data_IF_289487746892
#
_entry.id   IF_289487746892
#
_cell.length_a   1.000
_cell.length_b   1.000
_cell.length_c   1.000
_cell.angle_alpha   90.00
_cell.angle_beta   90.00
_cell.angle_gamma   90.00
#
_symmetry.space_group_name_H-M   'P 1'
#
loop_
_entity.id
_entity.type
_entity.pdbx_description
1 polymer ?
#
# COMPACT_ATOMS: atom_id res chain seq x y z
N UNK A 1 15.51 -15.72 -15.97
CA UNK A 1 14.28 -16.13 -14.82
C UNK A 1 13.15 -17.02 -15.29
N UNK A 2 12.81 -18.35 -14.76
CA UNK A 2 11.63 -19.30 -14.66
C UNK A 2 10.44 -18.50 -14.14
N UNK A 3 9.46 -17.88 -14.65
CA UNK A 3 8.54 -17.30 -14.10
C UNK A 3 7.30 -18.35 -14.00
N UNK A 4 7.26 -18.60 -12.41
CA UNK A 4 5.78 -19.43 -12.06
C UNK A 4 4.61 -19.22 -12.42
N UNK A 5 3.92 -19.99 -13.47
CA UNK A 5 2.70 -19.57 -13.54
C UNK A 5 1.68 -20.58 -13.57
N UNK A 6 1.60 -20.49 -11.81
CA UNK A 6 0.06 -21.67 -10.96
C UNK A 6 -1.20 -20.40 -11.19
N UNK A 7 -1.91 -20.85 -10.96
CA UNK A 7 -3.32 -20.30 -10.83
C UNK A 7 -3.23 -19.40 -9.74
N UNK A 8 -2.11 -19.22 -8.78
CA UNK A 8 -2.58 -18.21 -7.92
C UNK A 8 -1.77 -16.97 -8.40
N UNK A 9 -1.01 -16.96 -9.15
CA UNK A 9 0.01 -16.19 -9.96
C UNK A 9 -1.21 -15.27 -10.87
N UNK A 10 -1.71 -15.88 -11.51
CA UNK A 10 -2.85 -15.57 -12.31
C UNK A 10 -4.21 -14.79 -11.89
N UNK A 11 -4.88 -15.51 -10.69
CA UNK A 11 -5.28 -14.46 -9.83
C UNK A 11 -5.12 -13.14 -9.40
N UNK A 12 -3.58 -13.13 -8.56
CA UNK A 12 -2.81 -12.09 -8.16
C UNK A 12 -2.73 -10.90 -9.41
N UNK A 13 -2.47 -11.29 -10.89
CA UNK A 13 -2.48 -10.91 -11.80
C UNK A 13 -3.74 -10.18 -12.22
N UNK A 14 -5.12 -11.21 -12.35
CA UNK A 14 -5.95 -10.66 -12.96
C UNK A 14 -7.22 -9.69 -11.47
N UNK A 15 -6.43 -9.92 -10.28
CA UNK A 15 -6.70 -9.02 -9.53
C UNK A 15 -6.59 -7.50 -9.71
N UNK A 16 -5.04 -7.43 -10.10
CA UNK A 16 -4.36 -5.78 -9.99
C UNK A 16 -4.84 -5.55 -10.76
N UNK A 17 -5.53 -6.22 -11.94
CA UNK A 17 -6.03 -5.63 -13.74
C UNK A 17 -7.47 -5.09 -13.30
N UNK A 18 -8.58 -5.63 -12.95
CA UNK A 18 -9.24 -5.57 -11.87
C UNK A 18 -9.20 -3.87 -11.23
N UNK A 19 -8.20 -3.77 -10.12
CA UNK A 19 -8.29 -2.90 -9.34
C UNK A 19 -8.13 -1.70 -10.55
N UNK A 20 -6.99 -1.83 -11.35
CA UNK A 20 -6.81 -0.45 -11.99
C UNK A 20 -8.06 0.33 -13.31
N UNK A 21 -8.54 -0.90 -13.59
CA UNK A 21 -9.95 -1.06 -14.28
C UNK A 21 -10.30 -0.35 -13.20
N UNK A 22 -11.30 -0.45 -12.13
CA UNK A 22 -12.16 -0.19 -11.36
C UNK A 22 -11.72 1.29 -11.05
N UNK A 23 -10.49 1.95 -10.62
CA UNK A 23 -9.70 3.21 -10.54
C UNK A 23 -9.93 4.43 -11.42
N UNK A 24 -9.75 3.47 -12.53
CA UNK A 24 -9.58 4.40 -13.85
C UNK A 24 -11.43 4.82 -14.34
N UNK A 25 -11.56 3.85 -14.32
CA UNK A 25 -13.29 4.11 -14.12
C UNK A 25 -14.16 4.90 -13.06
N UNK A 26 -13.69 4.89 -11.51
CA UNK A 26 -13.80 5.96 -10.80
C UNK A 26 -13.28 7.30 -11.54
N UNK A 27 -12.38 7.42 -12.04
CA UNK A 27 -11.91 8.56 -12.46
C UNK A 27 -12.33 9.17 -13.61
N UNK A 28 -12.80 8.70 -14.51
CA UNK A 28 -13.83 8.60 -15.73
C UNK A 28 -15.16 9.25 -15.82
N UNK A 29 -15.55 8.27 -14.60
CA UNK A 29 -17.44 8.70 -14.69
C UNK A 29 -17.66 9.57 -13.56
N UNK A 30 -16.10 9.71 -12.23
CA UNK A 30 -16.94 10.36 -11.29
C UNK A 30 -15.94 12.02 -11.24
N UNK A 31 -16.82 13.52 -11.72
CA UNK A 31 -16.08 14.16 -11.32
C UNK A 31 -15.78 14.69 -9.86
N UNK A 32 -15.99 14.17 -8.91
CA UNK A 32 -15.65 14.44 -7.51
C UNK A 32 -14.99 14.02 -7.17
N UNK A 33 -14.16 15.38 -6.77
CA UNK A 33 -12.44 15.36 -6.07
C UNK A 33 -12.18 14.22 -5.40
N UNK A 34 -13.08 14.06 -4.48
CA UNK A 34 -12.73 12.89 -3.38
C UNK A 34 -12.72 11.40 -4.50
N UNK A 35 -13.65 11.42 -4.83
CA UNK A 35 -13.72 9.82 -5.80
C UNK A 35 -12.52 9.59 -6.70
N UNK A 36 -12.19 11.14 -7.08
CA UNK A 36 -10.76 11.06 -8.35
C UNK A 36 -9.47 10.44 -7.39
N UNK A 37 -9.25 11.06 -6.08
CA UNK A 37 -8.54 10.45 -5.08
C UNK A 37 -8.20 9.17 -4.93
N UNK A 38 -9.63 8.98 -4.58
CA UNK A 38 -9.81 7.22 -4.13
C UNK A 38 -9.19 6.55 -5.72
N UNK A 39 -10.12 6.70 -6.46
CA UNK A 39 -9.67 5.89 -8.12
C UNK A 39 -8.26 6.33 -8.17
N UNK A 40 -7.32 7.16 -8.09
CA UNK A 40 -5.97 7.40 -8.19
C UNK A 40 -5.30 6.56 -7.28
N UNK A 41 -5.84 6.33 -5.46
CA UNK A 41 -4.93 5.03 -4.94
C UNK A 41 -5.15 3.59 -5.49
N UNK A 42 -6.39 3.59 -5.54
CA UNK A 42 -6.64 2.11 -6.26
C UNK A 42 -5.76 1.71 -7.55
N UNK A 43 -5.64 2.56 -8.45
CA UNK A 43 -4.72 2.24 -9.81
C UNK A 43 -3.45 2.30 -8.99
N UNK A 44 -2.59 3.44 -7.96
CA UNK A 44 -1.67 3.17 -7.31
C UNK A 44 -1.25 1.39 -6.32
N UNK A 45 -2.03 1.01 -6.16
CA UNK A 45 -2.57 -0.60 -5.47
C UNK A 45 -2.72 -1.52 -6.61
N UNK A 46 -3.20 -1.24 -7.72
CA UNK A 46 -3.07 -2.25 -8.35
C UNK A 46 -2.05 -2.11 -9.03
N UNK A 47 -0.94 -0.71 -9.50
CA UNK A 47 0.21 -1.15 -10.07
C UNK A 47 1.31 -1.47 -8.94
N UNK A 48 1.05 -1.55 -7.84
CA UNK A 48 1.82 -2.28 -6.73
C UNK A 48 1.73 -3.91 -6.72
N UNK A 49 0.55 -4.29 -6.34
CA UNK A 49 -0.07 -5.55 -6.66
C UNK A 49 0.60 -5.95 -7.83
N UNK A 50 0.74 -5.98 -9.11
CA UNK A 50 1.48 -6.06 -10.44
C UNK A 50 3.14 -6.45 -9.97
N UNK A 51 3.71 -5.17 -9.36
CA UNK A 51 5.34 -5.49 -9.04
C UNK A 51 5.27 -6.54 -7.89
N UNK A 52 4.39 -6.69 -7.02
CA UNK A 52 4.37 -7.75 -5.55
C UNK A 52 4.46 -9.10 -6.57
N UNK A 53 3.49 -9.05 -7.35
CA UNK A 53 2.79 -10.44 -8.39
C UNK A 53 4.22 -11.10 -9.52
N UNK A 54 4.90 -10.32 -10.10
CA UNK A 54 5.55 -10.28 -10.54
C UNK A 54 6.85 -10.64 -9.87
N UNK A 55 7.40 -9.96 -8.49
CA UNK A 55 8.43 -10.24 -7.77
C UNK A 55 7.95 -11.54 -7.44
N UNK A 56 6.79 -12.17 -6.96
CA UNK A 56 6.53 -13.42 -6.10
C UNK A 56 6.70 -14.10 -7.26
N UNK A 57 6.60 -13.93 -8.67
CA UNK A 57 6.52 -14.82 -9.54
C UNK A 57 8.23 -15.62 -10.14
N UNK A 58 9.17 -14.96 -9.80
CA UNK A 58 10.15 -15.30 -9.80
C UNK A 58 10.69 -16.36 -8.53
N UNK A 59 10.16 -16.23 -7.16
CA UNK A 59 10.62 -16.96 -5.99
C UNK A 59 9.80 -18.41 -6.44
N UNK A 60 10.39 -19.50 -5.93
CA UNK A 60 9.85 -21.00 -5.62
C UNK A 60 8.67 -20.96 -4.19
N UNK A 61 7.41 -21.69 -4.56
CA UNK A 61 6.88 -21.73 -3.50
C UNK A 61 6.93 -21.81 -1.88
N UNK A 62 8.35 -22.29 -1.96
CA UNK A 62 8.49 -22.60 -0.53
C UNK A 62 8.90 -21.79 0.37
N UNK A 63 9.37 -20.26 -0.52
CA UNK A 63 10.24 -19.07 0.20
C UNK A 63 8.82 -18.66 0.61
N UNK A 64 7.89 -19.24 0.34
CA UNK A 64 6.63 -18.30 1.18
C UNK A 64 6.26 -18.56 2.25
N UNK A 65 6.92 -20.22 2.89
CA UNK A 65 6.52 -20.72 3.98
C UNK A 65 7.25 -19.27 5.15
N UNK A 66 6.15 -19.07 6.21
CA UNK A 66 6.43 -18.36 7.35
C UNK A 66 7.57 -18.45 8.24
N UNK A 67 8.32 -18.25 8.18
CA UNK A 67 9.72 -18.46 9.26
C UNK A 67 9.03 -17.56 10.50
N UNK A 68 9.52 -17.86 11.66
CA UNK A 68 8.97 -16.84 12.74
C UNK A 68 9.79 -15.22 12.25
N UNK A 69 11.32 -15.23 11.79
CA UNK A 69 11.47 -14.00 11.05
C UNK A 69 10.72 -13.24 10.07
N UNK A 70 9.67 -13.66 9.86
CA UNK A 70 8.73 -13.37 8.77
C UNK A 70 7.35 -12.68 9.73
N UNK A 71 7.15 -13.50 10.72
CA UNK A 71 6.53 -13.00 10.96
C UNK A 71 6.70 -11.74 12.38
N UNK A 72 7.95 -11.60 12.86
CA UNK A 72 9.15 -9.99 13.45
C UNK A 72 8.93 -9.17 12.86
N UNK A 73 9.69 -9.76 11.41
CA UNK A 73 9.24 -8.17 10.40
C UNK A 73 8.10 -7.39 10.36
N UNK A 74 6.97 -8.28 10.00
CA UNK A 74 5.67 -7.85 9.59
C UNK A 74 5.07 -6.84 11.26
N UNK A 75 4.99 -7.65 12.33
CA UNK A 75 4.75 -6.89 13.33
C UNK A 75 5.73 -5.37 13.18
N UNK A 76 7.00 -5.34 13.20
CA UNK A 76 8.15 -4.72 13.30
C UNK A 76 7.56 -3.37 12.02
N UNK A 77 7.48 -3.68 11.01
CA UNK A 77 6.62 -2.86 10.56
C UNK A 77 5.48 -2.53 10.49
N UNK A 78 4.62 -3.37 11.06
CA UNK A 78 3.27 -2.97 11.36
C UNK A 78 3.59 -2.00 12.58
N UNK A 79 4.22 -2.19 13.65
CA UNK A 79 4.58 -0.76 14.48
C UNK A 79 4.82 0.59 14.02
N UNK A 80 6.00 0.19 13.00
CA UNK A 80 6.15 1.24 12.75
C UNK A 80 5.34 2.24 11.98
N UNK A 81 4.46 1.52 11.02
CA UNK A 81 3.73 1.71 10.76
C UNK A 81 2.60 3.17 10.94
N UNK A 82 2.46 2.52 11.98
CA UNK A 82 1.14 3.08 12.46
C UNK A 82 1.71 3.87 13.44
N UNK A 83 2.76 3.94 14.04
CA UNK A 83 3.71 5.18 14.29
C UNK A 83 3.60 6.55 13.71
N UNK A 84 4.14 5.79 12.23
CA UNK A 84 4.20 7.42 11.42
C UNK A 84 2.66 7.77 11.07
N UNK A 85 1.50 7.36 10.71
CA UNK A 85 0.04 7.15 10.75
C UNK A 85 0.23 8.22 11.90
N UNK A 86 0.43 7.85 13.27
CA UNK A 86 -0.20 8.00 14.46
C UNK A 86 0.89 9.75 14.78
N UNK A 87 2.02 10.05 14.34
CA UNK A 87 3.15 11.13 13.83
C UNK A 87 2.35 11.98 12.65
N UNK A 88 1.41 11.78 11.83
CA UNK A 88 1.28 12.32 10.89
C UNK A 88 -0.06 13.43 11.22
N UNK A 89 -0.62 12.28 11.83
CA UNK A 89 -2.93 12.66 12.47
C UNK A 89 -2.06 14.01 13.54
N UNK A 90 -0.99 13.70 14.28
CA UNK A 90 -0.71 14.45 15.80
C UNK A 90 -0.11 15.56 15.12
N UNK A 91 0.74 16.42 13.55
CA UNK A 91 1.25 16.88 13.12
C UNK A 91 0.48 17.99 12.23
N UNK A 92 -0.69 17.08 11.37
CA UNK A 92 -1.66 17.70 11.11
C UNK A 92 -3.00 19.30 12.20
N UNK A 93 -2.91 18.62 13.22
CA UNK A 93 -3.75 19.32 14.05
C UNK A 93 -2.37 20.75 14.24
N UNK A 94 -1.90 20.75 14.58
CA UNK A 94 -0.92 22.13 15.22
C UNK A 94 -0.41 23.02 13.34
N UNK A 95 -0.51 22.37 12.11
CA UNK A 95 -0.37 22.86 11.24
C UNK A 95 -1.82 23.61 10.90
N UNK A 96 -2.90 23.00 10.68
CA UNK A 96 -4.27 23.26 10.23
C UNK A 96 -4.31 24.90 11.16
N UNK A 97 -3.80 24.43 12.52
CA UNK A 97 -4.00 25.50 13.77
C UNK A 97 -3.44 27.06 13.26
N UNK A 98 -2.21 27.03 13.18
CA UNK A 98 -0.85 27.70 13.04
C UNK A 98 -1.25 28.74 11.60
N UNK A 99 -1.26 27.27 10.55
CA UNK A 99 -1.58 28.23 9.19
C UNK A 99 -2.94 28.91 8.70
N UNK A 100 -4.13 28.06 9.33
CA UNK A 100 -5.59 28.52 9.74
C UNK A 100 -5.78 28.10 8.23
N UNK A 101 -5.64 26.79 8.18
CA UNK A 101 -5.70 26.15 6.30
C UNK A 101 -7.50 25.37 6.52
N UNK A 102 -8.04 25.05 7.43
CA UNK A 102 -9.82 24.87 7.59
C UNK A 102 -9.83 23.59 7.30
N UNK A 103 -8.84 22.81 7.79
CA UNK A 103 -8.66 21.31 7.16
C UNK A 103 -9.37 20.71 7.57
N UNK A 104 -10.56 20.20 6.74
CA UNK A 104 -11.52 19.10 7.67
C UNK A 104 -11.18 17.72 7.18
N UNK A 105 -10.84 16.97 8.56
CA UNK A 105 -10.25 15.62 8.79
C UNK A 105 -10.89 14.65 7.74
N UNK A 106 -11.99 14.79 7.82
CA UNK A 106 -12.44 14.21 6.65
C UNK A 106 -12.10 13.93 5.24
N UNK A 107 -11.71 15.04 5.07
CA UNK A 107 -10.98 15.22 3.54
C UNK A 107 -9.30 14.80 3.37
N UNK A 108 -8.72 14.64 4.62
CA UNK A 108 -7.48 14.17 4.73
C UNK A 108 -7.26 12.62 4.94
N UNK A 109 -8.42 12.27 6.15
CA UNK A 109 -8.27 10.99 6.23
C UNK A 109 -7.79 9.81 5.15
N UNK A 110 -8.20 9.74 4.02
CA UNK A 110 -7.90 8.72 2.67
C UNK A 110 -6.18 8.68 2.64
N UNK A 111 -5.90 10.08 2.50
CA UNK A 111 -4.55 10.01 2.25
C UNK A 111 -3.64 9.74 3.22
N UNK A 112 -4.08 10.26 4.42
CA UNK A 112 -3.35 9.45 5.78
C UNK A 112 -3.38 7.90 5.85
N UNK A 113 -4.43 7.55 5.26
CA UNK A 113 -4.82 6.12 5.16
C UNK A 113 -3.72 5.69 4.38
N UNK A 114 -3.91 5.92 2.76
CA UNK A 114 -2.70 5.96 2.07
C UNK A 114 -1.71 5.53 2.29
N UNK A 115 -0.98 6.68 2.96
CA UNK A 115 0.56 7.16 3.43
C UNK A 115 0.45 5.66 4.64
N UNK A 116 0.25 5.05 5.73
CA UNK A 116 0.27 4.25 6.63
C UNK A 116 0.28 2.92 5.58
N UNK A 117 -0.74 2.54 4.95
CA UNK A 117 -0.49 1.48 3.53
C UNK A 117 0.90 1.56 3.00
N UNK A 118 1.11 2.51 2.62
CA UNK A 118 2.81 2.65 1.77
C UNK A 118 3.76 2.42 3.07
N UNK A 119 3.25 2.95 3.69
CA UNK A 119 4.68 3.11 4.96
C UNK A 119 5.07 1.62 5.34
N UNK A 120 3.60 0.98 5.52
CA UNK A 120 3.89 -0.49 5.74
C UNK A 120 4.41 -1.58 4.96
N UNK A 121 4.38 -1.09 3.42
CA UNK A 121 4.44 -1.96 2.54
C UNK A 121 6.28 -1.87 2.48
N UNK A 122 7.05 -0.66 2.55
CA UNK A 122 8.00 -0.24 1.85
C UNK A 122 8.71 -0.50 3.32
N UNK A 123 8.56 -0.47 4.86
CA UNK A 123 9.21 -0.57 5.82
C UNK A 123 8.84 -2.31 5.92
N UNK A 124 8.83 -3.06 6.27
CA UNK A 124 7.89 -5.00 5.40
C UNK A 124 9.56 -5.34 4.38
N UNK A 125 9.09 -4.06 3.10
CA UNK A 125 10.57 -4.82 2.29
C UNK A 125 11.62 -4.12 2.82
N UNK A 126 11.98 -3.25 3.17
CA UNK A 126 13.24 -2.57 3.64
C UNK A 126 13.57 -3.66 4.80
N UNK A 127 12.80 -4.14 6.13
CA UNK A 127 13.45 -4.80 7.56
C UNK A 127 13.67 -6.20 6.11
N UNK A 128 13.22 -6.65 5.72
CA UNK A 128 13.44 -8.02 4.91
C UNK A 128 14.92 -7.81 4.19
N UNK A 129 15.38 -7.03 3.78
CA UNK A 129 16.65 -6.90 2.99
C UNK A 129 17.66 -6.57 3.87
N UNK A 130 17.45 -5.78 4.86
CA UNK A 130 18.34 -5.64 6.42
C UNK A 130 19.00 -6.64 7.06
N UNK A 131 17.83 -8.05 7.26
CA UNK A 131 18.59 -8.93 7.99
C UNK A 131 19.36 -10.28 6.85
N UNK A 132 19.26 -10.20 5.77
CA UNK A 132 19.87 -10.41 4.83
C UNK A 132 21.78 -9.95 5.36
N UNK A 133 21.90 -9.32 5.79
CA UNK A 133 23.30 -8.45 6.12
C UNK A 133 23.61 -8.56 7.79
#
# INVERSE_FOLDING_TARGET
MKLRKDKNILQFFAMSLVMILSGVLMIAFFQARQVQMFGAGIILGGLMLTLFGLYNSTKPKDYFMQDERSIRIKEKAGYHAFMITLAIICYLQPINLFWRLNILFKDVAPIIFIVGMYSWIILRWHYNKRSEI
#
